data_IF_442337003223
#
_entry.id   IF_442337003223
#
_cell.length_a   1.000
_cell.length_b   1.000
_cell.length_c   1.000
_cell.angle_alpha   90.00
_cell.angle_beta   90.00
_cell.angle_gamma   90.00
#
_symmetry.space_group_name_H-M   'P 1'
#
loop_
_entity.id
_entity.type
_entity.pdbx_description
1 polymer ?
#
# COMPACT_ATOMS: atom_id res chain seq x y z
N UNK A 1 -20.06 -13.33 -6.38
CA UNK A 1 -19.01 -12.55 -6.58
C UNK A 1 -17.67 -12.91 -6.28
N UNK A 2 -16.69 -13.34 -7.06
CA UNK A 2 -15.79 -13.77 -7.26
C UNK A 2 -15.08 -12.79 -6.13
N UNK A 3 -14.35 -12.84 -4.49
CA UNK A 3 -13.55 -11.84 -4.24
C UNK A 3 -12.26 -12.14 -4.81
N UNK A 4 -11.24 -10.81 -4.90
CA UNK A 4 -10.15 -11.21 -5.29
C UNK A 4 -9.35 -11.62 -3.95
N UNK A 5 -7.74 -12.82 -4.71
CA UNK A 5 -7.39 -12.98 -3.11
C UNK A 5 -6.93 -11.97 -2.37
N UNK A 6 -6.44 -11.27 -2.86
CA UNK A 6 -5.62 -10.09 -2.07
C UNK A 6 -6.32 -8.48 -2.90
N UNK A 7 -6.95 -7.46 -1.85
CA UNK A 7 -7.23 -6.39 -2.39
C UNK A 7 -6.36 -5.40 -1.33
N UNK A 8 -6.14 -4.25 -2.49
CA UNK A 8 -5.30 -3.21 -1.66
C UNK A 8 -6.23 -1.87 -1.79
N UNK A 9 -7.44 -1.72 -1.02
CA UNK A 9 -8.34 -0.40 -0.98
C UNK A 9 -7.88 1.16 -0.20
N UNK A 10 -8.37 1.82 -0.77
CA UNK A 10 -8.03 3.72 0.24
C UNK A 10 -9.18 4.46 -0.51
N UNK A 11 -9.21 5.43 0.96
CA UNK A 11 -10.08 6.27 0.89
C UNK A 11 -9.49 7.64 0.92
N UNK A 12 -8.91 8.71 0.24
CA UNK A 12 -8.42 10.19 0.42
C UNK A 12 -9.26 10.75 1.46
N UNK A 13 -9.09 11.16 2.44
CA UNK A 13 -9.40 11.76 3.30
C UNK A 13 -9.78 13.35 3.29
N UNK A 14 -7.92 13.40 3.47
CA UNK A 14 -7.12 15.01 3.12
C UNK A 14 -6.48 14.63 1.60
N UNK A 15 -6.55 15.99 1.12
CA UNK A 15 -6.04 16.73 -0.70
C UNK A 15 -6.00 18.12 -0.30
N UNK A 16 -4.47 18.15 -0.65
CA UNK A 16 -3.87 19.26 -0.89
C UNK A 16 -4.63 20.31 -1.87
N UNK A 17 -4.92 21.65 -2.03
CA UNK A 17 -5.74 22.57 -3.05
C UNK A 17 -4.74 22.55 -4.09
N UNK A 18 -5.14 22.36 -5.27
CA UNK A 18 -4.39 22.30 -6.49
C UNK A 18 -3.58 24.09 -6.62
N UNK A 19 -2.13 23.17 -7.21
CA UNK A 19 -1.69 22.36 -7.81
C UNK A 19 -1.27 21.71 -7.67
N UNK A 20 -0.75 20.12 -7.40
CA UNK A 20 -0.49 19.11 -6.77
C UNK A 20 0.89 19.26 -7.05
N UNK A 21 1.74 19.76 -6.05
CA UNK A 21 3.45 19.68 -6.15
C UNK A 21 3.98 18.70 -4.93
N UNK A 22 5.51 18.61 -5.48
CA UNK A 22 6.15 17.49 -4.50
C UNK A 22 6.23 17.56 -2.85
N UNK A 23 6.08 19.11 -2.67
CA UNK A 23 5.82 19.05 -1.17
C UNK A 23 3.83 18.85 -0.50
N UNK A 24 3.16 19.17 -1.52
CA UNK A 24 1.36 18.90 -1.33
C UNK A 24 1.63 17.25 -1.23
N UNK A 25 2.65 16.79 -1.80
CA UNK A 25 2.06 15.39 -1.77
C UNK A 25 1.99 14.62 -0.13
N UNK A 26 3.03 15.19 0.69
CA UNK A 26 3.00 14.23 1.99
C UNK A 26 1.92 15.01 2.78
N UNK A 27 0.91 15.74 1.79
CA UNK A 27 -0.77 16.14 2.76
C UNK A 27 -1.95 15.48 1.75
N UNK A 28 -1.65 14.37 1.32
CA UNK A 28 -2.67 13.40 0.57
C UNK A 28 -2.66 11.63 1.89
N UNK A 29 -3.75 12.26 2.82
CA UNK A 29 -3.72 11.11 3.82
C UNK A 29 -4.76 11.03 3.71
N UNK A 30 -5.06 9.69 4.07
CA UNK A 30 -6.49 8.63 4.05
C UNK A 30 -5.85 7.55 4.67
N UNK A 31 -7.11 6.72 4.38
CA UNK A 31 -7.60 5.50 4.59
C UNK A 31 -6.79 4.24 3.72
N UNK A 32 -6.28 3.79 4.72
CA UNK A 32 -5.14 1.56 3.53
C UNK A 32 -6.27 0.83 4.37
N UNK A 33 -6.53 -0.07 3.62
CA UNK A 33 -7.17 -1.13 3.82
C UNK A 33 -6.57 -2.13 2.98
N UNK A 34 -5.81 -3.71 3.37
CA UNK A 34 -5.58 -4.42 2.71
C UNK A 34 -6.76 -5.92 3.25
N UNK A 35 -6.77 -6.78 2.26
CA UNK A 35 -8.05 -7.75 2.55
C UNK A 35 -7.17 -9.06 1.81
N UNK A 36 -7.24 -9.82 2.54
CA UNK A 36 -7.02 -11.49 1.95
C UNK A 36 -8.03 -12.13 1.77
N UNK A 37 -8.38 -12.52 0.79
CA UNK A 37 -9.65 -13.40 0.16
C UNK A 37 -11.08 -12.22 0.84
N UNK A 38 -11.31 -11.50 0.58
CA UNK A 38 -12.77 -10.64 1.21
C UNK A 38 -12.58 -10.43 2.91
N UNK A 39 -11.18 -11.07 3.60
CA UNK A 39 -11.03 -10.96 4.96
C UNK A 39 -9.71 -9.61 5.14
N UNK A 40 -10.96 -8.65 5.82
CA UNK A 40 -9.98 -7.18 6.37
C UNK A 40 -8.71 -8.04 7.05
N UNK A 41 -7.66 -7.58 7.01
CA UNK A 41 -6.26 -7.46 7.57
C UNK A 41 -5.64 -6.82 8.12
N UNK A 42 -5.84 -5.97 7.56
CA UNK A 42 -4.54 -4.20 7.58
C UNK A 42 -6.00 -3.23 7.54
N UNK A 43 -6.08 -2.34 8.89
CA UNK A 43 -6.84 -1.07 8.24
C UNK A 43 -6.21 -0.26 9.01
N UNK A 44 -5.40 0.82 8.46
CA UNK A 44 -5.33 2.35 8.90
C UNK A 44 -5.94 3.32 8.47
N UNK A 45 -6.01 4.38 9.13
CA UNK A 45 -6.27 5.98 8.82
C UNK A 45 -5.19 6.61 8.96
N UNK A 46 -5.32 7.99 8.40
CA UNK A 46 -4.07 8.66 8.88
C UNK A 46 -2.73 8.25 8.12
N UNK A 47 -2.65 7.29 6.97
CA UNK A 47 -1.60 7.10 6.03
C UNK A 47 -1.58 8.00 5.05
N UNK A 48 -0.33 8.67 4.89
CA UNK A 48 0.09 9.20 3.41
C UNK A 48 0.02 8.51 2.29
N UNK A 49 -0.88 8.39 1.96
CA UNK A 49 -1.91 7.97 0.02
C UNK A 49 -0.17 7.57 -0.37
N UNK A 50 0.05 9.28 -0.64
CA UNK A 50 0.93 9.24 -2.06
C UNK A 50 2.30 9.06 -1.98
N UNK A 51 3.16 8.92 -0.27
CA UNK A 51 4.02 8.14 -0.03
C UNK A 51 3.91 6.58 -0.23
N UNK A 52 2.88 5.96 -0.01
CA UNK A 52 2.63 4.71 -0.19
C UNK A 52 2.61 4.36 -1.40
N UNK A 53 2.03 4.32 -2.46
CA UNK A 53 2.34 4.77 -3.76
C UNK A 53 3.12 4.68 -4.49
N UNK A 54 3.93 6.31 -3.88
CA UNK A 54 5.54 6.32 -4.74
C UNK A 54 6.16 4.98 -4.33
N UNK A 55 6.17 4.99 -3.11
CA UNK A 55 7.06 4.02 -2.26
C UNK A 55 6.79 2.25 -3.37
N UNK A 56 5.61 2.00 -3.55
CA UNK A 56 5.08 0.51 -3.73
C UNK A 56 5.23 0.76 -5.44
N UNK A 57 5.51 1.94 -6.21
CA UNK A 57 5.93 2.23 -7.48
C UNK A 57 7.39 1.90 -7.76
N UNK A 58 7.91 2.85 -6.86
CA UNK A 58 9.85 2.75 -6.89
C UNK A 58 9.87 1.35 -6.64
N UNK A 59 9.18 0.26 -5.14
CA UNK A 59 9.75 -1.22 -5.25
C UNK A 59 9.35 -2.04 -6.56
N UNK A 60 8.21 -1.92 -7.38
CA UNK A 60 7.87 -2.72 -8.28
C UNK A 60 9.19 -2.68 -9.24
N UNK A 61 9.43 -0.91 -9.33
CA UNK A 61 10.14 -0.86 -10.59
C UNK A 61 12.08 -0.65 -10.67
N UNK A 62 12.34 -0.60 -9.46
CA UNK A 62 13.65 -0.70 -9.09
C UNK A 62 14.41 -1.72 -7.98
N UNK A 63 13.36 -1.98 -7.21
CA UNK A 63 14.04 -2.79 -6.06
C UNK A 63 13.23 -4.51 -6.01
N UNK A 64 12.22 -4.49 -7.05
CA UNK A 64 11.99 -6.28 -6.82
C UNK A 64 12.73 -6.86 -8.01
N UNK A 65 12.37 -8.06 -7.64
CA UNK A 65 12.20 -8.99 -6.71
C UNK A 65 13.65 -8.88 -5.26
N UNK A 66 14.45 -8.26 -5.22
CA UNK A 66 15.51 -8.23 -5.14
C UNK A 66 15.60 -8.01 -3.82
N UNK A 67 14.74 -7.08 -3.27
CA UNK A 67 14.44 -6.59 -1.97
C UNK A 67 13.08 -6.61 -1.55
N UNK A 68 13.10 -6.91 0.28
CA UNK A 68 11.38 -6.38 0.81
C UNK A 68 10.98 -5.00 0.50
N UNK A 69 9.49 -4.90 0.27
CA UNK A 69 8.81 -3.43 -0.15
C UNK A 69 9.08 -3.62 1.93
N UNK A 70 9.35 -2.44 2.43
CA UNK A 70 8.95 -1.80 3.57
C UNK A 70 8.28 0.00 3.63
N UNK A 71 6.84 -0.18 4.25
CA UNK A 71 6.35 1.34 4.15
C UNK A 71 6.77 1.60 5.66
N UNK A 72 7.49 2.68 5.75
CA UNK A 72 7.42 3.24 7.47
C UNK A 72 7.57 4.40 6.86
N UNK A 73 6.69 4.73 8.46
CA UNK A 73 5.49 5.94 8.51
C UNK A 73 6.28 6.94 9.73
N UNK A 74 6.75 7.88 9.95
CA UNK A 74 7.49 9.01 11.01
C UNK A 74 6.73 9.41 11.76
N UNK A 75 5.65 9.11 11.87
CA UNK A 75 4.16 9.35 12.80
C UNK A 75 4.12 7.98 14.14
N UNK A 76 4.94 6.94 13.79
CA UNK A 76 4.89 5.88 14.62
C UNK A 76 6.58 5.40 15.18
N UNK A 77 6.52 4.60 16.33
CA UNK A 77 7.65 3.99 16.81
C UNK A 77 7.74 3.03 16.47
N UNK A 78 6.92 2.17 15.89
CA UNK A 78 7.40 0.82 14.76
C UNK A 78 8.12 1.29 13.81
N UNK A 79 8.75 -0.04 13.99
CA UNK A 79 10.25 -0.29 12.63
C UNK A 79 9.65 -0.25 11.38
N UNK A 80 8.33 -0.49 11.09
CA UNK A 80 7.56 -0.91 9.62
C UNK A 80 6.13 -0.04 10.00
N UNK A 81 5.25 0.22 8.81
CA UNK A 81 3.85 0.37 8.74
C UNK A 81 3.60 -1.07 7.97
N UNK A 82 4.06 -1.76 7.18
CA UNK A 82 3.91 -2.69 6.36
C UNK A 82 5.17 -3.03 5.91
N UNK A 83 5.25 -4.58 6.06
CA UNK A 83 6.42 -5.62 4.99
C UNK A 83 6.40 -5.79 4.41
N UNK A 84 6.48 -6.53 2.64
CA UNK A 84 6.22 -7.23 2.17
C UNK A 84 7.31 -8.15 1.53
N UNK A 85 7.56 -9.28 2.14
CA UNK A 85 8.79 -9.99 1.65
C UNK A 85 8.31 -11.40 0.52
N UNK A 86 9.14 -11.42 -0.47
CA UNK A 86 9.30 -12.18 -1.75
C UNK A 86 9.92 -13.56 -1.31
N UNK A 87 9.36 -14.47 -1.15
CA UNK A 87 10.03 -15.98 -0.87
C UNK A 87 9.17 -17.17 -1.96
N UNK A 88 10.25 -17.53 -2.84
CA UNK A 88 10.10 -18.23 -4.46
C UNK A 88 8.80 -17.75 -4.93
N UNK A 89 7.14 -18.15 -5.00
CA UNK A 89 6.30 -17.86 -5.92
C UNK A 89 5.44 -17.27 -4.94
N UNK A 90 5.04 -16.40 -3.66
CA UNK A 90 4.44 -15.93 -2.22
C UNK A 90 4.94 -14.74 -2.16
N UNK A 91 4.15 -13.64 -1.55
CA UNK A 91 4.51 -12.82 -0.73
C UNK A 91 4.11 -12.85 0.80
N UNK A 92 4.82 -12.93 1.49
CA UNK A 92 4.87 -12.89 2.66
C UNK A 92 4.36 -11.08 3.56
N UNK A 93 3.30 -11.37 3.58
CA UNK A 93 2.69 -9.55 4.03
C UNK A 93 2.72 -9.50 5.66
N UNK A 94 3.28 -8.63 6.58
CA UNK A 94 3.45 -8.33 8.05
C UNK A 94 3.34 -6.90 8.36
N UNK A 95 2.43 -6.47 9.37
CA UNK A 95 2.39 -5.29 10.28
C UNK A 95 2.09 -5.47 11.22
N UNK A 96 2.92 -4.56 12.50
CA UNK A 96 2.41 -4.34 13.52
C UNK A 96 1.10 -4.02 13.97
N UNK A 97 -0.03 -3.15 13.04
CA UNK A 97 -1.47 -3.31 13.03
C UNK A 97 -2.25 -3.66 12.22
N UNK A 98 -2.10 -5.33 12.27
CA UNK A 98 -2.87 -5.64 12.25
C UNK A 98 -4.00 -6.21 12.70
N UNK A 99 -5.36 -5.91 12.25
CA UNK A 99 -6.59 -6.25 13.05
C UNK A 99 -6.48 -7.16 13.85
N UNK A 100 -6.83 -6.65 15.37
CA UNK A 100 -7.14 -8.06 16.48
C UNK A 100 -7.69 -9.28 15.61
N UNK A 101 -7.33 -10.40 16.10
CA UNK A 101 -7.69 -11.61 15.88
C UNK A 101 -7.50 -12.25 14.61
N UNK A 102 -6.44 -11.27 13.38
CA UNK A 102 -5.62 -11.95 12.30
C UNK A 102 -4.72 -12.29 12.88
N UNK A 103 -4.01 -13.16 12.30
CA UNK A 103 -2.46 -14.26 11.98
C UNK A 103 -1.93 -13.12 11.66
N UNK A 104 -0.75 -12.61 12.22
CA UNK A 104 0.38 -11.89 11.09
C UNK A 104 1.64 -13.05 10.96
N UNK A 105 2.29 -13.11 9.90
CA UNK A 105 1.78 -12.52 8.58
C UNK A 105 0.63 -13.47 8.10
N UNK A 106 0.22 -12.83 7.12
CA UNK A 106 -0.38 -13.43 5.87
C UNK A 106 0.60 -13.84 4.53
N UNK A 107 -0.36 -14.41 3.76
CA UNK A 107 0.71 -14.96 2.48
C UNK A 107 -0.20 -14.94 1.15
N UNK A 108 0.40 -14.40 0.44
CA UNK A 108 -0.29 -14.07 -0.98
C UNK A 108 0.76 -15.31 -2.42
N UNK A 109 -0.06 -15.19 -2.86
CA UNK A 109 0.78 -15.77 -4.47
C UNK A 109 1.20 -14.36 -4.67
N UNK A 110 2.09 -14.50 -5.31
CA UNK A 110 3.24 -13.22 -5.96
C UNK A 110 2.23 -12.46 -6.66
N UNK A 111 1.64 -13.30 -8.02
CA UNK A 111 1.34 -12.75 -9.33
C UNK A 111 0.21 -11.72 -8.52
N UNK A 112 -1.04 -12.78 -7.40
CA UNK A 112 -2.14 -11.69 -7.11
C UNK A 112 -1.85 -10.30 -6.18
N UNK A 113 -0.71 -10.43 -5.47
CA UNK A 113 -0.24 -9.18 -4.97
C UNK A 113 -0.22 -8.42 -5.52
N UNK A 114 0.78 -8.49 -6.83
CA UNK A 114 1.24 -7.67 -8.02
C UNK A 114 0.42 -7.09 -8.49
N UNK A 115 -0.84 -8.17 -9.12
CA UNK A 115 -2.12 -7.54 -9.97
C UNK A 115 -3.02 -6.20 -8.58
N UNK A 116 -2.87 -6.68 -7.59
CA UNK A 116 -3.46 -5.88 -6.15
C UNK A 116 -2.72 -4.59 -6.50
N UNK A 117 -1.77 -4.58 -6.15
CA UNK A 117 -0.92 -3.46 -5.93
C UNK A 117 -1.13 -2.60 -7.47
N UNK A 118 -0.55 -3.12 -8.40
CA UNK A 118 -1.18 -2.41 -10.15
C UNK A 118 -2.57 -1.40 -10.13
N UNK A 119 -3.70 -2.72 -9.39
CA UNK A 119 -4.90 -1.96 -9.29
C UNK A 119 -5.01 -0.88 -8.80
N UNK A 120 -4.32 -1.03 -7.20
CA UNK A 120 -4.14 0.23 -6.60
C UNK A 120 -3.65 1.57 -7.05
N UNK A 121 -2.23 1.39 -7.46
CA UNK A 121 -1.62 2.24 -8.19
C UNK A 121 -2.67 3.08 -9.17
N UNK A 122 -3.25 2.37 -10.36
CA UNK A 122 -4.07 2.75 -11.52
C UNK A 122 -5.35 3.43 -10.72
N UNK A 123 -5.89 2.90 -9.79
CA UNK A 123 -7.42 3.74 -8.89
C UNK A 123 -7.01 4.75 -8.33
N UNK A 124 -5.80 5.02 -7.95
CA UNK A 124 -4.57 6.12 -7.11
C UNK A 124 -4.72 7.37 -7.80
N UNK A 125 -3.83 6.81 -9.33
CA UNK A 125 -4.20 7.79 -10.25
C UNK A 125 -5.12 8.54 -10.79
N UNK A 126 -6.14 7.80 -10.96
CA UNK A 126 -7.51 7.96 -11.39
C UNK A 126 -8.09 9.24 -10.58
N UNK A 127 -7.72 9.21 -9.30
CA UNK A 127 -8.42 10.19 -8.08
C UNK A 127 -7.24 11.38 -8.02
N UNK A 128 -6.15 10.73 -8.42
CA UNK A 128 -5.38 12.38 -8.25
C UNK A 128 -4.20 12.43 -9.80
N UNK A 129 -4.99 12.58 -10.91
CA UNK A 129 -4.05 12.87 -12.20
C UNK A 129 -3.21 13.11 -12.02
N UNK A 130 -2.01 12.99 -12.54
CA UNK A 130 -0.61 12.76 -13.11
C UNK A 130 0.60 12.98 -11.78
N UNK A 131 0.06 12.18 -10.56
CA UNK A 131 0.28 12.03 -9.48
C UNK A 131 1.68 11.36 -9.58
N UNK A 132 1.59 10.29 -10.50
CA UNK A 132 3.09 9.73 -10.91
C UNK A 132 3.96 10.34 -11.24
N UNK A 133 3.82 11.56 -11.68
CA UNK A 133 4.65 12.38 -12.76
C UNK A 133 5.44 13.06 -11.59
N UNK A 134 4.81 13.70 -9.95
CA UNK A 134 5.42 14.53 -9.34
C UNK A 134 6.47 13.41 -8.52
N UNK A 135 6.39 12.09 -8.32
CA UNK A 135 7.17 11.18 -7.13
C UNK A 135 8.30 10.36 -8.28
#
# INVERSE_FOLDING_TARGET
MNSMPCEINFQIVDRPEEPLTKMALSQVDGRLQILNEGRLIFSEDDICLAEFAAQLSNWLNKDFPCKPFIHESMDYEEPFVIMADVVDNDITLSSPWWVEGISSPSIFKLNEFIDAVNLFLNKFEEELPNISSIY
#
